data_IF_136552584078
#
_entry.id   IF_136552584078
#
_cell.length_a   1.000
_cell.length_b   1.000
_cell.length_c   1.000
_cell.angle_alpha   90.00
_cell.angle_beta   90.00
_cell.angle_gamma   90.00
#
_symmetry.space_group_name_H-M   'P 1'
#
loop_
_entity.id
_entity.type
_entity.pdbx_description
1 polymer ?
#
# COMPACT_ATOMS: atom_id res chain seq x y z
N UNK A 1 -6.63 -13.18 0.48
CA UNK A 1 -6.94 -11.98 0.55
C UNK A 1 -6.14 -10.54 0.22
N UNK A 2 -6.41 -9.72 -0.48
CA UNK A 2 -5.08 -8.95 0.04
C UNK A 2 -3.50 -9.65 -1.84
N UNK A 3 -4.08 -10.41 -2.52
CA UNK A 3 -3.38 -11.30 -3.20
C UNK A 3 -3.35 -10.66 -4.95
N UNK A 4 -5.01 -9.51 -4.89
CA UNK A 4 -4.46 -8.97 -6.13
C UNK A 4 -3.05 -7.76 -6.76
N UNK A 5 -2.78 -7.25 -5.63
CA UNK A 5 -1.64 -6.72 -5.71
C UNK A 5 -0.68 -7.61 -4.77
N UNK A 6 0.71 -7.91 -5.65
CA UNK A 6 1.96 -8.67 -4.73
C UNK A 6 2.56 -7.84 -3.76
N UNK A 7 2.31 -7.88 -2.56
CA UNK A 7 3.07 -6.77 -1.84
C UNK A 7 3.88 -7.46 -1.12
N UNK A 8 4.04 -9.08 -1.12
CA UNK A 8 5.09 -9.68 -0.66
C UNK A 8 6.20 -9.78 -2.18
N UNK A 9 5.70 -9.75 -3.04
CA UNK A 9 7.12 -9.30 -4.24
C UNK A 9 7.48 -8.12 -4.14
N UNK A 10 6.95 -6.87 -3.85
CA UNK A 10 7.20 -5.90 -3.87
C UNK A 10 8.28 -5.47 -2.62
N UNK A 11 7.81 -5.92 -1.31
CA UNK A 11 8.82 -6.43 -0.52
C UNK A 11 9.94 -6.95 -0.35
N UNK A 12 10.10 -7.61 -1.30
CA UNK A 12 11.39 -8.69 -2.32
C UNK A 12 12.07 -7.78 -2.72
N UNK A 13 11.86 -6.56 -3.60
CA UNK A 13 12.89 -6.23 -4.23
C UNK A 13 13.73 -5.41 -4.01
N UNK A 14 15.18 -5.82 -4.13
CA UNK A 14 16.43 -4.83 -3.45
C UNK A 14 16.33 -3.64 -3.73
N UNK A 15 16.04 -3.26 -2.37
CA UNK A 15 16.74 -1.80 -2.45
C UNK A 15 15.10 -0.98 -2.47
N UNK A 16 13.94 -1.24 -2.54
CA UNK A 16 12.86 -1.35 -2.63
C UNK A 16 13.18 -0.29 -1.08
N UNK A 17 12.56 1.14 -1.07
CA UNK A 17 12.30 1.74 0.49
C UNK A 17 10.50 1.79 0.88
N UNK A 18 10.29 1.31 2.19
CA UNK A 18 8.93 1.60 2.27
C UNK A 18 9.08 2.88 3.45
N UNK A 19 8.08 3.87 2.73
CA UNK A 19 8.48 5.06 3.72
C UNK A 19 6.80 5.45 4.42
N UNK A 20 6.63 5.07 6.00
CA UNK A 20 5.09 5.05 6.09
C UNK A 20 4.91 6.46 6.63
N UNK A 21 3.87 7.34 5.76
CA UNK A 21 3.21 8.55 5.71
C UNK A 21 2.66 8.97 6.90
N UNK A 22 1.61 8.22 6.90
CA UNK A 22 0.37 7.91 7.72
C UNK A 22 -0.09 6.46 8.09
N UNK A 23 -1.13 6.11 9.26
CA UNK A 23 -1.86 5.01 8.55
C UNK A 23 -2.14 4.74 7.28
N UNK A 24 -1.60 3.53 7.20
CA UNK A 24 -2.96 2.84 5.86
C UNK A 24 -2.31 3.81 4.85
N UNK A 25 -0.87 4.51 4.59
CA UNK A 25 -0.68 5.28 3.34
C UNK A 25 1.09 5.20 3.31
N UNK A 26 1.29 4.33 2.71
CA UNK A 26 2.58 4.16 2.65
C UNK A 26 3.37 4.40 0.69
N UNK A 27 4.57 5.44 1.41
CA UNK A 27 5.11 5.12 0.12
C UNK A 27 6.52 3.97 -0.79
N UNK A 28 6.35 3.52 -1.43
CA UNK A 28 7.01 2.63 -1.62
C UNK A 28 8.29 3.62 -2.83
N UNK A 29 9.60 3.26 -3.00
CA UNK A 29 10.41 4.31 -3.10
C UNK A 29 11.30 2.47 -4.40
N UNK A 30 11.49 3.01 -5.65
CA UNK A 30 11.76 1.76 -6.07
C UNK A 30 13.77 2.20 -6.17
N UNK A 31 14.57 1.76 -6.23
CA UNK A 31 15.79 1.99 -6.88
C UNK A 31 16.25 2.68 -7.88
N UNK A 32 15.17 2.38 -9.07
CA UNK A 32 15.30 3.33 -10.05
C UNK A 32 15.20 4.69 -9.53
N UNK A 33 14.25 5.16 -8.43
CA UNK A 33 14.11 6.56 -7.99
C UNK A 33 12.50 6.94 -8.34
N UNK A 34 11.53 6.12 -9.22
CA UNK A 34 10.40 6.48 -9.09
C UNK A 34 9.50 6.21 -7.79
N UNK A 35 8.17 6.46 -7.71
CA UNK A 35 7.73 5.92 -6.17
C UNK A 35 6.22 5.92 -6.61
N UNK A 36 5.84 4.81 -5.93
CA UNK A 36 4.58 4.31 -6.15
C UNK A 36 3.73 4.60 -4.33
N UNK A 37 2.46 5.33 -4.29
CA UNK A 37 1.92 5.46 -2.82
C UNK A 37 0.46 4.22 -2.73
N UNK A 38 0.78 3.74 -1.70
CA UNK A 38 -0.06 2.17 -1.65
C UNK A 38 -0.94 2.87 -0.03
N UNK A 39 -1.96 2.07 -0.40
CA UNK A 39 -3.23 2.47 0.13
C UNK A 39 -3.73 1.31 1.06
N UNK A 40 -3.78 0.91 2.28
CA UNK A 40 -4.41 -0.19 2.77
C UNK A 40 -3.06 -1.45 2.56
N UNK A 41 -2.19 -1.35 2.11
CA UNK A 41 -1.26 -2.15 2.05
C UNK A 41 -1.71 -3.34 1.31
N UNK A 42 -2.31 -3.06 -0.17
CA UNK A 42 -3.22 -3.82 -0.77
C UNK A 42 -4.67 -4.61 -0.49
N UNK A 43 -4.93 -4.03 0.57
CA UNK A 43 -6.11 -4.65 1.25
C UNK A 43 -7.35 -3.91 1.17
N UNK A 44 -8.41 -4.08 1.91
CA UNK A 44 -9.86 -3.93 1.42
C UNK A 44 -9.59 -2.10 1.89
N UNK A 45 -9.55 -0.95 0.98
CA UNK A 45 -8.91 0.15 0.89
C UNK A 45 -10.53 1.37 1.49
N UNK A 46 -11.38 1.32 1.26
CA UNK A 46 -13.12 0.89 1.66
C UNK A 46 -12.99 1.65 3.64
N UNK A 47 -12.55 0.06 3.84
CA UNK A 47 -12.62 -0.03 5.02
C UNK A 47 -11.20 0.55 5.67
N UNK A 48 -10.38 -0.08 5.47
CA UNK A 48 -8.73 0.41 5.63
C UNK A 48 -8.62 1.96 5.75
N UNK A 49 -9.16 2.38 4.67
CA UNK A 49 -8.75 4.35 4.56
C UNK A 49 -10.18 5.12 4.89
N UNK A 50 -11.00 4.56 5.07
CA UNK A 50 -12.29 5.14 5.40
C UNK A 50 -13.36 4.29 6.16
N UNK A 51 -14.63 4.39 6.38
CA UNK A 51 -15.60 4.11 7.14
C UNK A 51 -15.98 3.29 6.36
N UNK A 52 -16.33 2.23 5.22
CA UNK A 52 -17.02 1.72 4.39
C UNK A 52 -18.17 2.02 3.73
N UNK A 53 -18.60 0.89 3.66
CA UNK A 53 -20.17 1.93 2.63
C UNK A 53 -20.94 2.21 3.83
N UNK A 54 -22.18 3.62 3.42
CA UNK A 54 -22.66 3.87 4.60
C UNK A 54 -23.60 2.78 4.70
N UNK A 55 -24.87 3.21 6.22
CA UNK A 55 -25.50 2.07 6.57
C UNK A 55 -26.84 2.23 5.64
N UNK A 56 -27.16 3.63 5.09
CA UNK A 56 -28.33 3.77 3.59
C UNK A 56 -27.36 4.70 3.06
#
# INVERSE_FOLDING_TARGET
FDNEIDMAGLEKIKGIEKINIKPQYDSWKFPDGHEVLILAEGRLLNLGCATGHPSF
#
